data_IF_930042859455
#
_entry.id   IF_930042859455
#
_cell.length_a   1.000
_cell.length_b   1.000
_cell.length_c   1.000
_cell.angle_alpha   90.00
_cell.angle_beta   90.00
_cell.angle_gamma   90.00
#
_symmetry.space_group_name_H-M   'P 1'
#
loop_
_entity.id
_entity.type
_entity.pdbx_description
1 polymer ?
#
# COMPACT_ATOMS: atom_id res chain seq x y z
N UNK A 1 1.93 -18.14 9.69
CA UNK A 1 1.21 -19.11 8.06
C UNK A 1 3.05 -18.38 7.35
N UNK A 2 4.13 -19.08 7.53
CA UNK A 2 4.87 -19.57 6.11
C UNK A 2 4.08 -19.30 4.70
N UNK A 3 3.64 -17.77 4.19
CA UNK A 3 3.39 -17.70 3.06
C UNK A 3 4.78 -17.95 2.42
N UNK A 4 5.22 -18.82 1.25
CA UNK A 4 6.00 -18.78 0.05
C UNK A 4 5.45 -17.98 -0.69
N UNK A 5 6.48 -16.75 -0.23
CA UNK A 5 5.95 -15.81 -1.53
C UNK A 5 6.54 -15.75 -2.42
N UNK A 6 6.28 -15.92 -4.09
CA UNK A 6 7.23 -15.91 -5.41
C UNK A 6 8.43 -15.38 -5.24
N UNK A 7 9.57 -15.39 -5.35
CA UNK A 7 10.60 -14.36 -6.11
C UNK A 7 10.51 -14.15 -7.45
N UNK A 8 10.49 -12.20 -7.66
CA UNK A 8 10.37 -12.16 -8.20
C UNK A 8 9.51 -10.77 -8.02
N UNK A 9 8.45 -10.05 -9.11
CA UNK A 9 7.38 -9.15 -9.44
C UNK A 9 6.28 -9.69 -8.65
N UNK A 10 6.15 -8.98 -8.01
CA UNK A 10 4.36 -9.38 -7.00
C UNK A 10 4.03 -8.06 -7.13
N UNK A 11 2.66 -8.00 -7.06
CA UNK A 11 1.78 -7.39 -7.54
C UNK A 11 0.40 -7.58 -6.10
N UNK A 12 0.36 -6.38 -5.34
CA UNK A 12 -0.85 -6.55 -4.60
C UNK A 12 -1.80 -5.56 -5.18
N UNK A 13 -3.39 -5.59 -5.07
CA UNK A 13 -4.35 -4.71 -6.21
C UNK A 13 -5.48 -4.65 -4.90
N UNK A 14 -6.21 -3.65 -4.67
CA UNK A 14 -7.31 -3.62 -3.71
C UNK A 14 -8.52 -2.59 -4.92
N UNK A 15 -9.66 -2.86 -4.48
CA UNK A 15 -10.65 -2.21 -6.14
C UNK A 15 -11.52 -2.63 -4.86
N UNK A 16 -12.57 -1.26 -4.34
CA UNK A 16 -13.51 -0.88 -3.53
C UNK A 16 -14.10 0.23 -4.30
N UNK A 17 -15.17 0.51 -3.59
CA UNK A 17 -16.09 1.34 -4.03
C UNK A 17 -15.47 3.32 -3.77
N UNK A 18 -15.11 4.01 -4.16
CA UNK A 18 -15.10 5.27 -3.56
C UNK A 18 -15.75 5.77 -2.88
N UNK A 19 -15.15 6.71 -1.90
CA UNK A 19 -15.36 7.48 -0.88
C UNK A 19 -14.69 8.29 -0.45
N UNK A 20 -15.42 9.32 0.48
CA UNK A 20 -14.40 9.83 1.47
C UNK A 20 -13.80 9.82 3.03
N UNK A 21 -12.71 9.81 3.18
CA UNK A 21 -12.00 9.67 4.08
C UNK A 21 -12.92 10.38 5.45
N UNK A 22 -13.57 9.69 6.50
CA UNK A 22 -14.47 10.20 7.60
C UNK A 22 -13.65 10.78 8.29
N UNK A 23 -12.07 10.06 8.70
CA UNK A 23 -11.17 11.05 9.46
C UNK A 23 -9.98 10.70 9.39
N UNK A 24 -8.78 11.27 10.14
CA UNK A 24 -7.45 11.06 9.62
C UNK A 24 -7.21 9.39 10.22
N UNK A 25 -6.41 9.14 9.01
CA UNK A 25 -5.74 7.56 9.35
C UNK A 25 -4.38 7.37 8.88
N UNK A 26 -3.88 6.52 9.51
CA UNK A 26 -2.49 5.74 8.94
C UNK A 26 -2.62 4.57 8.67
N UNK A 27 -2.11 4.10 7.56
CA UNK A 27 -1.88 2.66 7.02
C UNK A 27 -0.76 1.62 6.95
N UNK A 28 -0.43 0.97 7.50
CA UNK A 28 1.17 0.53 7.36
C UNK A 28 1.09 -1.05 6.45
N UNK A 29 1.70 -1.25 5.94
CA UNK A 29 2.12 -2.21 4.88
C UNK A 29 3.71 -2.55 5.30
N UNK A 30 3.55 -4.01 5.81
CA UNK A 30 5.11 -4.76 6.07
C UNK A 30 5.05 -5.56 5.54
N UNK A 31 6.04 -5.52 4.70
CA UNK A 31 6.35 -6.27 3.58
C UNK A 31 7.21 -7.48 3.99
N UNK A 32 7.74 -8.66 3.58
CA UNK A 32 8.26 -9.72 3.93
C UNK A 32 9.91 -8.84 3.58
N UNK A 33 10.75 -9.51 4.58
CA UNK A 33 12.50 -8.89 4.40
C UNK A 33 12.73 -8.85 3.37
N UNK A 34 13.91 -7.93 3.02
CA UNK A 34 14.69 -8.09 1.53
C UNK A 34 13.97 -7.69 0.28
N UNK A 35 12.13 -7.37 0.80
CA UNK A 35 11.00 -6.48 -0.47
C UNK A 35 11.96 -5.17 -0.67
N UNK A 36 11.73 -5.20 -1.93
CA UNK A 36 11.53 -3.56 -2.45
C UNK A 36 10.70 -3.21 -3.47
N UNK A 37 9.70 -2.02 -2.92
CA UNK A 37 8.72 -1.13 -3.19
C UNK A 37 9.28 -0.82 -4.47
N UNK A 38 8.35 -1.01 -5.92
CA UNK A 38 9.02 -0.58 -7.21
C UNK A 38 7.78 0.85 -7.30
N UNK A 39 6.63 0.32 -7.37
CA UNK A 39 5.33 1.55 -7.57
C UNK A 39 4.34 1.48 -6.35
N UNK A 40 3.39 2.65 -5.87
CA UNK A 40 2.74 2.71 -4.96
C UNK A 40 1.51 3.68 -5.78
N UNK A 41 0.66 3.37 -6.44
CA UNK A 41 -0.85 3.79 -6.19
C UNK A 41 -1.34 3.93 -5.35
N UNK A 42 -1.92 5.00 -5.12
CA UNK A 42 -2.83 5.14 -3.51
C UNK A 42 -3.41 6.34 -3.25
N UNK A 43 -4.77 6.62 -2.95
CA UNK A 43 -4.78 8.19 -2.23
C UNK A 43 -4.61 7.98 -0.91
N UNK A 44 -3.87 9.55 -0.90
CA UNK A 44 -3.17 10.15 0.37
C UNK A 44 -1.68 10.03 0.12
N UNK A 45 -0.97 10.62 0.90
CA UNK A 45 0.41 10.85 0.83
C UNK A 45 1.17 9.69 1.81
N UNK A 46 2.60 9.01 1.03
CA UNK A 46 3.36 7.45 1.51
C UNK A 46 4.83 8.12 1.84
N UNK A 47 5.34 7.25 2.48
CA UNK A 47 6.63 7.29 2.85
C UNK A 47 7.21 5.53 2.60
N UNK A 48 8.14 5.22 2.28
CA UNK A 48 9.02 4.33 2.30
C UNK A 48 10.24 4.11 3.35
N UNK A 49 10.18 3.44 4.28
CA UNK A 49 10.92 3.08 5.19
C UNK A 49 11.74 1.46 5.20
N UNK A 50 12.10 1.68 5.07
CA UNK A 50 13.07 0.07 4.57
C UNK A 50 12.17 -0.81 3.37
N UNK A 51 11.97 -1.73 3.48
CA UNK A 51 11.13 -2.23 2.81
C UNK A 51 9.51 -2.08 2.98
N UNK A 52 8.94 -1.49 3.90
CA UNK A 52 7.88 -1.09 4.29
C UNK A 52 7.31 -0.11 3.81
N UNK A 53 5.87 0.18 3.43
CA UNK A 53 4.91 1.43 3.21
C UNK A 53 4.16 2.06 4.28
N UNK A 54 4.31 3.23 4.49
CA UNK A 54 3.34 3.65 5.54
C UNK A 54 2.86 4.96 4.96
N UNK A 55 1.20 4.66 4.89
CA UNK A 55 0.23 5.68 3.96
C UNK A 55 -0.27 6.85 5.38
N UNK A 56 -0.19 7.76 4.86
CA UNK A 56 -1.28 8.94 5.45
C UNK A 56 -2.33 9.35 4.65
N UNK A 57 -3.83 9.28 4.92
CA UNK A 57 -4.96 9.87 4.45
C UNK A 57 -5.33 10.84 5.76
N UNK A 58 -5.94 11.96 4.72
CA UNK A 58 -6.60 12.75 5.48
C UNK A 58 -7.88 12.56 5.63
N UNK A 59 -8.65 13.52 6.35
CA UNK A 59 -10.17 13.48 6.67
C UNK A 59 -10.81 14.55 5.12
N UNK A 60 -11.95 13.72 4.97
CA UNK A 60 -12.03 14.40 3.44
C UNK A 60 -11.44 14.06 2.37
N UNK A 61 -9.91 13.39 2.83
CA UNK A 61 -9.35 12.92 1.49
C UNK A 61 -10.36 12.25 0.32
N UNK A 62 -10.51 12.15 -1.27
CA UNK A 62 -11.46 11.57 -1.87
C UNK A 62 -10.38 10.24 -2.04
N UNK A 63 -10.93 8.98 -1.99
CA UNK A 63 -10.69 7.83 -2.34
C UNK A 63 -11.21 7.41 -3.30
N UNK A 64 -10.42 7.16 -4.37
CA UNK A 64 -10.92 6.40 -5.82
C UNK A 64 -11.21 4.85 -5.35
N UNK A 65 -10.73 4.44 -4.64
CA UNK A 65 -11.41 3.19 -4.67
C UNK A 65 -10.39 2.24 -5.57
N UNK A 66 -9.17 2.58 -5.58
CA UNK A 66 -8.30 1.78 -6.22
C UNK A 66 -6.85 1.91 -5.71
N UNK A 67 -6.26 0.85 -5.13
CA UNK A 67 -4.71 0.57 -4.65
C UNK A 67 -4.38 -0.71 -5.39
N UNK A 68 -2.89 -0.13 -5.41
CA UNK A 68 -1.69 -0.88 -6.07
C UNK A 68 -0.15 -1.02 -5.14
N UNK A 69 0.10 -1.87 -4.83
CA UNK A 69 1.36 -1.89 -4.29
C UNK A 69 2.23 -3.02 -5.22
N UNK A 70 3.25 -2.59 -6.06
CA UNK A 70 4.65 -3.12 -6.48
C UNK A 70 5.74 -3.59 -6.24
N UNK A 71 6.01 -4.80 -5.40
CA UNK A 71 7.26 -4.68 -4.90
C UNK A 71 7.67 -6.14 -5.77
N UNK A 72 9.35 -6.79 -5.32
CA UNK A 72 9.95 -7.40 -5.76
C UNK A 72 10.83 -7.83 -4.50
N UNK A 73 10.41 -9.13 -4.43
CA UNK A 73 11.33 -10.10 -3.75
C UNK A 73 12.22 -11.32 -4.15
#
# INVERSE_FOLDING_TARGET
ADIELRKGRNVYENIYEATYAEYDYSSYWYLPKGSRIIEVIIDGTWEIEGENLIIYVKKNTRIRGYEKITFII
#
